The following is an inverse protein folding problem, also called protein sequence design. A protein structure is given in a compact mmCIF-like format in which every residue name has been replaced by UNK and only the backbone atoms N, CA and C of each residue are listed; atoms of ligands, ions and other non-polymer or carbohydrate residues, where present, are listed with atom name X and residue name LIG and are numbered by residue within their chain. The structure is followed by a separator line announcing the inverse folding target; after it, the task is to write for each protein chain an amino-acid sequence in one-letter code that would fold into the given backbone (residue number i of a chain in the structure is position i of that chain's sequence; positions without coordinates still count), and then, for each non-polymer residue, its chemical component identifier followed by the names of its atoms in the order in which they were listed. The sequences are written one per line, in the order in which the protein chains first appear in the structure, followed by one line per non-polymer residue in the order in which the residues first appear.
data_IF_764189076491
#
_entry.id   IF_764189076491
#
_cell.length_a   1.000
_cell.length_b   1.000
_cell.length_c   1.000
_cell.angle_alpha   90.00
_cell.angle_beta   90.00
_cell.angle_gamma   90.00
#
_symmetry.space_group_name_H-M   'P 1'
#
loop_
_entity.id
_entity.type
_entity.pdbx_description
1 polymer ?
#
# COMPACT_ATOMS: atom_id res chain seq x y z
N UNK A 1 -19.05 -25.41 0.50
CA UNK A 1 -17.92 -25.54 1.78
C UNK A 1 -17.28 -24.56 1.62
N UNK A 2 -16.14 -23.60 2.34
CA UNK A 2 -15.36 -23.13 2.07
C UNK A 2 -13.78 -23.66 2.72
N UNK A 3 -13.01 -24.00 1.89
CA UNK A 3 -11.74 -24.61 2.36
C UNK A 3 -11.06 -24.20 3.48
N UNK A 4 -10.52 -25.21 3.82
CA UNK A 4 -10.06 -25.05 5.37
C UNK A 4 -8.88 -23.96 5.39
N UNK A 5 -8.87 -23.18 6.56
CA UNK A 5 -7.77 -22.29 6.48
C UNK A 5 -6.31 -22.68 6.61
N UNK A 6 -5.36 -22.10 5.75
CA UNK A 6 -3.79 -22.40 6.29
C UNK A 6 -3.35 -22.06 7.48
N UNK A 7 -2.25 -23.33 8.15
CA UNK A 7 -1.99 -23.02 9.18
C UNK A 7 -1.22 -21.76 9.54
N UNK A 8 -1.06 -21.15 10.14
CA UNK A 8 -0.50 -20.31 10.61
C UNK A 8 1.33 -19.88 9.97
N UNK A 9 1.61 -18.83 9.61
CA UNK A 9 3.19 -19.05 9.06
C UNK A 9 3.44 -19.69 8.14
N UNK A 10 2.17 -20.55 7.67
CA UNK A 10 2.62 -21.55 6.18
C UNK A 10 2.87 -20.31 4.74
N UNK A 11 3.15 -20.33 3.80
CA UNK A 11 3.88 -19.90 2.80
C UNK A 11 2.11 -19.97 2.37
N UNK A 12 2.02 -18.92 0.85
CA UNK A 12 0.59 -18.56 0.63
C UNK A 12 1.04 -19.72 -0.33
N UNK A 13 -0.18 -20.33 -0.74
CA UNK A 13 -0.08 -21.83 -1.40
C UNK A 13 0.07 -21.45 -2.89
N UNK A 14 -0.27 -20.25 -3.10
CA UNK A 14 -0.22 -19.78 -4.95
C UNK A 14 -0.03 -18.48 -5.10
N UNK A 15 0.26 -17.94 -6.21
CA UNK A 15 0.14 -16.65 -6.21
C UNK A 15 -1.30 -15.91 -6.04
N UNK A 16 -2.34 -16.22 -6.35
CA UNK A 16 -3.44 -15.57 -6.04
C UNK A 16 -3.96 -15.39 -4.81
N UNK A 17 -3.71 -16.45 -4.06
CA UNK A 17 -3.82 -16.36 -2.36
C UNK A 17 -2.72 -14.95 -1.52
N UNK A 18 -1.48 -15.14 -2.56
CA UNK A 18 -0.48 -14.44 -1.81
C UNK A 18 -1.06 -12.93 -2.05
N UNK A 19 -1.62 -12.59 -3.50
CA UNK A 19 -2.27 -11.67 -3.37
C UNK A 19 -2.90 -11.00 -2.83
N UNK A 20 -3.97 -11.96 -2.43
CA UNK A 20 -5.30 -11.96 -2.03
C UNK A 20 -4.80 -11.35 -0.49
N UNK A 21 -3.87 -12.18 0.50
CA UNK A 21 -3.00 -11.90 1.43
C UNK A 21 -2.87 -10.47 1.82
N UNK A 22 -1.40 -10.03 0.45
CA UNK A 22 -1.09 -8.77 0.41
C UNK A 22 -1.82 -7.88 0.44
N UNK A 23 -3.18 -7.93 -0.11
CA UNK A 23 -4.07 -6.79 -0.38
C UNK A 23 -4.99 -6.40 0.50
N UNK A 24 -5.76 -7.73 1.36
CA UNK A 24 -6.14 -7.72 2.38
C UNK A 24 -5.53 -7.06 3.69
N UNK A 25 -3.85 -7.92 4.04
CA UNK A 25 -3.61 -7.48 5.43
C UNK A 25 -2.67 -6.50 5.37
N UNK A 26 -2.06 -6.30 4.04
CA UNK A 26 -0.95 -5.19 3.80
C UNK A 26 -1.11 -3.88 2.85
N UNK A 27 -2.29 -4.04 2.55
CA UNK A 27 -3.12 -2.88 1.46
C UNK A 27 -2.03 -2.69 0.21
N UNK A 28 -1.55 -3.77 -0.20
CA UNK A 28 -0.45 -3.83 -1.21
C UNK A 28 -1.49 -4.02 -2.08
N UNK A 29 -1.57 -2.84 -3.05
CA UNK A 29 -2.68 -3.12 -4.22
C UNK A 29 -1.61 -3.32 -5.51
N UNK A 30 -2.14 -3.88 -6.64
CA UNK A 30 -1.75 -3.89 -8.13
C UNK A 30 -2.16 -2.78 -8.59
N UNK A 31 -1.13 -1.73 -9.22
CA UNK A 31 -1.69 -0.40 -9.87
C UNK A 31 -1.25 -0.79 -11.73
N UNK A 32 -2.69 -1.25 -12.04
CA UNK A 32 -1.91 -1.34 -13.81
C UNK A 32 -2.10 0.11 -14.35
N UNK A 33 -1.10 0.94 -14.87
CA UNK A 33 -1.80 1.63 -15.93
C UNK A 33 -2.49 1.91 -16.97
N UNK A 34 -3.39 3.12 -17.41
CA UNK A 34 -2.89 4.14 -17.00
C UNK A 34 -3.64 4.73 -15.69
N UNK A 35 -3.47 5.00 -14.66
CA UNK A 35 -3.97 6.11 -13.67
C UNK A 35 -3.80 7.24 -13.42
N UNK A 36 -4.38 8.18 -12.92
CA UNK A 36 -3.95 9.59 -12.31
C UNK A 36 -3.82 9.32 -11.11
N UNK A 37 -3.23 10.73 -10.61
CA UNK A 37 -2.81 10.80 -9.39
C UNK A 37 -1.92 9.75 -8.26
N UNK A 38 -1.72 10.16 -7.36
CA UNK A 38 -1.04 9.40 -6.43
C UNK A 38 -1.98 9.04 -5.94
N UNK A 39 -1.42 7.52 -5.09
CA UNK A 39 -2.18 6.22 -4.62
C UNK A 39 -1.33 5.85 -3.48
N UNK A 40 -2.13 5.30 -2.40
CA UNK A 40 -1.52 3.95 -1.59
C UNK A 40 -1.25 2.63 -1.77
N UNK A 41 -0.22 2.21 -1.32
CA UNK A 41 0.00 0.75 -1.83
C UNK A 41 0.81 0.20 -0.42
N UNK A 42 0.05 -0.47 0.50
CA UNK A 42 0.40 -0.63 1.85
C UNK A 42 1.15 1.19 2.43
N UNK A 43 2.16 0.84 2.82
CA UNK A 43 2.46 2.12 3.40
C UNK A 43 3.42 3.01 2.88
N UNK A 44 3.48 2.66 1.17
CA UNK A 44 3.86 3.71 0.17
C UNK A 44 3.01 4.68 -0.34
N UNK A 45 3.01 5.80 -0.73
CA UNK A 45 2.61 6.82 -1.66
C UNK A 45 2.82 6.40 -3.01
N UNK A 46 2.11 6.28 -4.01
CA UNK A 46 3.45 5.68 -5.69
C UNK A 46 2.47 6.58 -6.40
N UNK A 47 3.29 7.59 -7.35
CA UNK A 47 2.49 7.73 -8.12
C UNK A 47 2.21 7.22 -9.79
N UNK A 48 1.85 7.73 -10.70
CA UNK A 48 1.59 6.66 -12.49
C UNK A 48 2.83 6.46 -13.07
N UNK A 49 4.06 7.20 -12.69
CA UNK A 49 5.42 6.76 -12.74
C UNK A 49 6.50 5.52 -11.96
N UNK A 50 5.40 5.13 -11.04
CA UNK A 50 5.98 4.40 -10.00
C UNK A 50 7.23 4.63 -9.08
N UNK A 51 7.22 5.78 -8.92
CA UNK A 51 7.56 6.72 -7.93
C UNK A 51 7.37 6.72 -6.49
N UNK A 52 8.06 6.73 -5.68
CA UNK A 52 7.21 6.01 -4.12
C UNK A 52 7.67 7.09 -3.23
N UNK A 53 6.86 7.66 -2.03
CA UNK A 53 7.09 8.30 -1.20
C UNK A 53 7.09 7.34 0.05
N UNK A 54 8.11 7.82 1.00
CA UNK A 54 7.92 6.93 2.27
C UNK A 54 6.96 7.64 3.20
N UNK A 55 6.52 7.16 4.31
CA UNK A 55 6.13 7.57 5.31
C UNK A 55 6.25 9.00 6.05
N UNK A 56 7.45 8.42 6.47
CA UNK A 56 8.64 9.53 7.77
C UNK A 56 9.02 10.61 6.20
N UNK A 57 8.45 10.63 5.03
CA UNK A 57 9.06 11.41 4.07
C UNK A 57 7.51 12.79 3.97
N UNK A 58 6.22 11.98 3.77
CA UNK A 58 4.80 12.44 3.92
C UNK A 58 4.86 13.36 5.60
N UNK A 59 5.06 12.57 6.24
CA UNK A 59 5.03 13.20 7.97
C UNK A 59 5.81 14.70 7.85
N UNK A 60 7.40 14.49 7.16
CA UNK A 60 8.29 15.57 7.29
C UNK A 60 7.73 16.85 6.05
N UNK A 61 6.78 16.57 5.25
CA UNK A 61 6.35 17.74 4.22
C UNK A 61 4.89 17.99 4.93
N UNK A 62 3.78 17.29 5.45
CA UNK A 62 2.38 17.43 5.70
C UNK A 62 2.97 18.16 7.00
N UNK A 63 4.15 18.08 8.27
CA UNK A 63 4.73 18.88 9.39
C UNK A 63 4.93 20.29 8.75
N UNK A 64 5.53 19.99 7.51
CA UNK A 64 5.99 22.10 7.26
C UNK A 64 4.95 22.42 6.55
N UNK A 65 4.12 21.68 6.28
CA UNK A 65 2.72 22.20 5.69
C UNK A 65 1.91 22.87 6.62
N UNK A 66 1.72 22.30 7.73
CA UNK A 66 0.74 22.66 8.87
C UNK A 66 1.68 24.07 9.65
N UNK A 67 2.67 23.73 9.81
CA UNK A 67 3.61 25.47 10.35
C UNK A 67 3.28 26.44 8.97
N UNK A 68 2.83 26.07 8.05
CA UNK A 68 2.92 27.69 6.99
C UNK A 68 1.27 27.74 7.28
N UNK A 69 0.28 27.11 7.95
CA UNK A 69 -1.29 27.60 7.80
C UNK A 69 -1.43 27.94 9.24
N UNK A 70 -0.26 27.72 10.50
CA UNK A 70 -0.37 28.28 12.06
C UNK A 70 -0.70 29.64 12.11
N UNK A 71 -1.54 30.59 11.97
CA UNK A 71 -2.32 31.30 11.97
C UNK A 71 -1.48 31.78 13.51
#
# INVERSE_FOLDING_TARGET
MRPPCWREGSSCPNWCARAYYNRTVHNIQYLPEPWQGWRFSGRWLINPHRERIAPHLLDRIMYRHAQLYRV
#
